data_IF_945151521730
#
_entry.id   IF_945151521730
#
_cell.length_a   1.000
_cell.length_b   1.000
_cell.length_c   1.000
_cell.angle_alpha   90.00
_cell.angle_beta   90.00
_cell.angle_gamma   90.00
#
_symmetry.space_group_name_H-M   'P 1'
#
loop_
_entity.id
_entity.type
_entity.pdbx_description
1 polymer ?
#
# COMPACT_ATOMS: atom_id res chain seq x y z
N UNK A 1 -13.29 3.58 -2.68
CA UNK A 1 -12.49 3.94 -4.06
C UNK A 1 -12.30 5.75 -4.10
N UNK A 2 -13.21 5.96 -4.00
CA UNK A 2 -12.66 7.31 -3.94
C UNK A 2 -12.39 8.32 -3.30
N UNK A 3 -12.98 7.90 -1.72
CA UNK A 3 -12.84 8.38 -0.59
C UNK A 3 -11.59 8.05 -0.07
N UNK A 4 -10.66 6.97 -0.62
CA UNK A 4 -9.64 6.03 0.29
C UNK A 4 -8.43 7.40 -1.16
N UNK A 5 -8.77 8.11 -2.26
CA UNK A 5 -7.89 9.28 -2.72
C UNK A 5 -8.48 10.54 -2.03
N UNK A 6 -9.47 10.66 -1.07
CA UNK A 6 -9.48 12.01 -0.70
C UNK A 6 -8.15 12.72 0.41
N UNK A 7 -7.25 12.68 -0.61
CA UNK A 7 -5.55 13.07 0.48
C UNK A 7 -6.54 14.43 1.07
N UNK A 8 -6.65 14.83 2.39
CA UNK A 8 -7.07 16.76 3.03
C UNK A 8 -5.67 17.54 2.78
N UNK A 9 -6.46 18.51 2.15
CA UNK A 9 -5.45 19.63 1.61
C UNK A 9 -5.26 19.13 0.29
N UNK A 10 -5.87 17.79 -0.85
CA UNK A 10 -5.28 17.79 -2.26
C UNK A 10 -6.45 17.75 -2.94
N UNK A 11 -7.25 17.15 -2.15
CA UNK A 11 -8.79 16.66 -3.02
C UNK A 11 -9.62 16.67 -1.67
N UNK A 12 -10.72 16.65 -2.39
CA UNK A 12 -12.07 17.27 -1.76
C UNK A 12 -12.80 16.07 -0.98
N UNK A 13 -12.96 16.26 0.53
CA UNK A 13 -13.72 15.00 1.18
C UNK A 13 -14.88 14.63 0.43
N UNK A 14 -15.39 12.66 0.68
CA UNK A 14 -16.31 12.36 0.18
C UNK A 14 -17.48 12.10 1.18
N UNK A 15 -18.83 13.10 1.05
CA UNK A 15 -20.12 12.94 1.75
C UNK A 15 -20.46 11.76 1.50
N UNK A 16 -21.04 10.68 2.71
CA UNK A 16 -21.77 9.13 2.33
C UNK A 16 -22.20 9.14 3.66
N UNK A 17 -23.31 9.10 4.10
CA UNK A 17 -24.41 8.74 4.65
C UNK A 17 -24.24 9.59 5.91
N UNK A 18 -24.12 11.03 6.00
CA UNK A 18 -23.93 12.00 7.14
C UNK A 18 -22.40 12.04 7.65
N UNK A 19 -21.72 10.99 6.78
CA UNK A 19 -20.11 11.11 7.13
C UNK A 19 -19.21 12.00 6.19
N UNK A 20 -18.25 12.52 6.74
CA UNK A 20 -17.62 13.41 6.03
C UNK A 20 -16.01 12.03 5.63
N UNK A 21 -16.29 11.79 5.14
CA UNK A 21 -14.90 10.62 4.71
C UNK A 21 -13.25 11.21 3.49
N UNK A 22 -12.17 10.74 4.43
CA UNK A 22 -10.91 11.23 3.78
C UNK A 22 -9.97 9.81 3.62
N UNK A 23 -9.21 10.00 3.24
CA UNK A 23 -7.85 9.32 2.99
C UNK A 23 -7.67 8.14 3.95
N UNK A 24 -7.84 6.93 3.74
CA UNK A 24 -7.70 6.03 4.85
C UNK A 24 -6.30 6.09 5.24
N UNK A 25 -5.23 6.23 4.69
CA UNK A 25 -3.55 6.26 5.25
C UNK A 25 -3.51 7.68 5.85
N UNK A 26 -4.33 8.33 6.40
CA UNK A 26 -4.24 9.64 7.13
C UNK A 26 -4.18 8.48 8.81
N UNK A 27 -4.89 7.35 9.15
CA UNK A 27 -5.08 6.70 10.39
C UNK A 27 -4.18 5.51 10.44
N UNK A 28 -4.28 4.75 9.29
CA UNK A 28 -4.38 3.31 8.93
C UNK A 28 -3.97 3.23 7.35
N UNK A 29 -2.68 3.38 6.81
CA UNK A 29 -1.89 2.94 5.09
C UNK A 29 -1.54 1.61 4.85
N UNK A 30 -1.53 0.68 6.63
CA UNK A 30 -1.52 -1.05 5.88
C UNK A 30 -2.38 -1.30 7.01
N UNK A 31 -3.88 -1.49 6.52
CA UNK A 31 -4.75 -1.80 7.50
C UNK A 31 -5.00 -3.46 7.56
N UNK A 32 -4.06 -4.11 7.92
CA UNK A 32 -3.77 -5.66 8.16
C UNK A 32 -4.75 -5.77 9.18
N UNK A 33 -4.88 -5.53 10.11
CA UNK A 33 -5.87 -5.19 11.39
C UNK A 33 -7.19 -5.22 11.18
N UNK A 34 -7.70 -4.49 10.10
CA UNK A 34 -8.92 -4.31 9.59
C UNK A 34 -9.56 -5.43 9.20
N UNK A 35 -8.74 -5.99 8.44
CA UNK A 35 -8.71 -7.21 7.17
C UNK A 35 -9.09 -8.12 8.11
N UNK A 36 -8.20 -8.68 8.87
CA UNK A 36 -8.32 -9.82 10.14
C UNK A 36 -9.56 -9.70 10.87
N UNK A 37 -9.75 -8.45 11.22
CA UNK A 37 -11.32 -8.09 11.72
C UNK A 37 -12.35 -8.32 10.85
N UNK A 38 -12.45 -8.21 9.93
CA UNK A 38 -13.29 -8.91 8.22
C UNK A 38 -13.59 -9.75 8.27
N UNK A 39 -12.59 -11.28 8.87
CA UNK A 39 -12.64 -12.42 8.90
C UNK A 39 -11.56 -13.11 7.62
N UNK A 40 -10.07 -12.46 7.26
CA UNK A 40 -9.40 -12.72 6.68
C UNK A 40 -8.44 -13.61 7.26
N UNK A 41 -8.23 -15.24 6.59
CA UNK A 41 -7.59 -16.09 7.35
C UNK A 41 -5.71 -15.94 6.65
N UNK A 42 -6.27 -15.33 5.99
CA UNK A 42 -4.04 -14.85 5.30
C UNK A 42 -4.09 -13.67 4.81
N UNK A 43 -2.71 -12.75 5.26
CA UNK A 43 -2.88 -11.55 4.50
C UNK A 43 -1.68 -11.57 3.20
N UNK A 44 -1.95 -11.27 2.20
CA UNK A 44 -1.06 -10.82 1.25
C UNK A 44 -0.87 -9.12 1.22
N UNK A 45 0.22 -8.65 1.96
CA UNK A 45 0.35 -6.99 1.93
C UNK A 45 1.09 -6.38 0.93
N UNK A 46 0.57 -5.53 0.17
CA UNK A 46 1.62 -5.16 -1.07
C UNK A 46 1.87 -3.35 0.12
N UNK A 47 3.17 -3.05 -0.05
CA UNK A 47 3.58 -2.12 0.81
C UNK A 47 4.06 -1.05 -0.41
N UNK A 48 3.57 0.20 -0.85
CA UNK A 48 3.90 1.41 -1.32
C UNK A 48 4.24 2.37 -0.61
N UNK A 49 4.87 2.12 1.01
CA UNK A 49 5.07 3.23 1.74
C UNK A 49 6.60 3.97 1.48
N UNK A 50 6.67 4.60 0.93
CA UNK A 50 7.76 5.60 1.17
C UNK A 50 8.55 5.55 2.31
N UNK A 51 9.97 5.46 2.72
CA UNK A 51 10.24 5.55 3.55
C UNK A 51 10.49 7.01 4.36
N UNK A 52 10.54 7.05 5.44
CA UNK A 52 10.72 8.91 6.27
C UNK A 52 11.48 9.42 5.85
N UNK A 53 11.27 10.43 5.05
CA UNK A 53 12.42 11.68 4.97
C UNK A 53 13.34 12.57 6.32
N UNK A 54 14.64 12.18 5.51
CA UNK A 54 15.71 12.98 6.32
C UNK A 54 15.28 14.35 6.63
N UNK A 55 15.62 14.53 7.58
CA UNK A 55 15.57 16.95 8.26
C UNK A 55 15.76 17.01 7.31
N UNK A 56 17.35 17.27 6.45
CA UNK A 56 17.38 17.93 5.08
C UNK A 56 16.76 17.98 3.59
N UNK A 57 15.78 17.18 3.40
CA UNK A 57 14.72 16.43 2.69
C UNK A 57 13.14 17.16 3.41
N UNK A 58 13.37 17.23 4.32
CA UNK A 58 11.64 18.16 4.99
C UNK A 58 11.71 19.70 4.69
N UNK A 59 11.55 20.41 3.49
CA UNK A 59 11.69 21.57 3.02
C UNK A 59 10.28 22.46 2.77
N UNK A 60 9.14 21.39 3.29
CA UNK A 60 8.11 22.60 2.84
C UNK A 60 6.89 22.24 4.28
N UNK A 61 5.75 22.64 4.28
CA UNK A 61 4.59 22.12 5.18
C UNK A 61 4.36 20.97 4.97
N UNK A 62 4.06 20.51 3.71
CA UNK A 62 3.41 19.18 3.56
C UNK A 62 4.08 18.20 3.25
N UNK A 63 5.30 18.30 3.07
CA UNK A 63 6.58 17.38 3.90
C UNK A 63 6.47 16.99 5.18
N UNK A 64 6.38 18.15 5.96
CA UNK A 64 6.40 18.38 7.89
C UNK A 64 5.33 16.91 7.92
N UNK A 65 3.78 17.66 7.48
CA UNK A 65 2.34 17.20 7.64
C UNK A 65 2.55 15.63 7.36
N UNK A 66 3.27 15.22 5.85
CA UNK A 66 3.64 13.97 5.32
C UNK A 66 3.86 13.03 6.52
N UNK A 67 5.44 13.72 7.19
CA UNK A 67 6.68 12.97 7.97
C UNK A 67 5.77 12.62 9.82
N UNK A 68 4.82 13.55 10.03
CA UNK A 68 3.71 13.51 10.52
C UNK A 68 2.89 12.39 11.43
N UNK A 69 2.26 12.52 10.12
CA UNK A 69 1.45 11.00 9.47
C UNK A 69 2.32 9.93 9.68
N UNK A 70 3.00 9.89 8.98
CA UNK A 70 3.67 8.30 8.73
C UNK A 70 4.45 8.08 10.16
N UNK A 71 5.47 9.22 11.22
CA UNK A 71 5.36 8.65 12.59
C UNK A 71 4.65 8.32 13.13
N UNK A 72 3.40 9.02 12.81
CA UNK A 72 2.18 8.34 14.37
C UNK A 72 1.32 6.78 13.70
N UNK A 73 1.60 6.96 12.32
CA UNK A 73 1.33 5.44 12.07
C UNK A 73 2.64 4.05 11.84
N UNK A 74 3.76 4.44 12.83
CA UNK A 74 4.51 3.83 12.32
C UNK A 74 4.55 2.66 13.37
N UNK A 75 4.00 2.57 14.49
CA UNK A 75 3.66 1.60 15.63
C UNK A 75 2.72 0.33 14.80
N UNK A 76 1.70 0.77 14.50
CA UNK A 76 0.31 0.23 13.96
C UNK A 76 1.11 -0.42 12.81
N UNK A 77 1.95 0.02 11.83
CA UNK A 77 2.06 -0.32 10.60
C UNK A 77 3.53 -1.56 10.85
N UNK A 78 4.20 -1.39 12.12
CA UNK A 78 5.06 -2.45 12.41
C UNK A 78 4.12 -3.78 13.17
N UNK A 79 3.25 -3.10 13.84
CA UNK A 79 2.26 -4.85 14.44
C UNK A 79 1.14 -4.96 12.84
N UNK A 80 0.79 -4.54 11.87
CA UNK A 80 0.73 -4.73 10.75
C UNK A 80 1.17 -5.93 10.54
N UNK A 81 2.70 -5.44 10.09
CA UNK A 81 3.54 -6.07 9.23
C UNK A 81 3.75 -7.60 10.25
N UNK A 82 4.18 -7.57 11.03
CA UNK A 82 4.28 -9.00 11.87
C UNK A 82 2.77 -9.72 11.75
N UNK A 83 1.60 -9.45 11.12
CA UNK A 83 0.16 -10.17 10.81
C UNK A 83 0.38 -10.02 9.38
N UNK A 84 1.39 -10.16 8.69
CA UNK A 84 1.37 -10.20 7.35
C UNK A 84 2.11 -11.61 6.73
N UNK A 85 1.20 -12.53 6.20
CA UNK A 85 1.53 -14.03 5.46
C UNK A 85 2.65 -13.95 4.68
N UNK A 86 2.13 -12.83 3.44
CA UNK A 86 3.24 -12.54 2.39
C UNK A 86 3.52 -10.95 1.90
N UNK A 87 4.73 -10.35 2.42
CA UNK A 87 4.93 -8.91 2.28
C UNK A 87 5.66 -8.72 0.44
N UNK A 88 4.67 -8.28 -0.23
CA UNK A 88 5.31 -7.35 -1.53
C UNK A 88 6.10 -5.78 -1.07
N UNK A 89 7.07 -5.32 -0.92
CA UNK A 89 7.35 -4.24 -0.86
C UNK A 89 8.08 -3.63 -1.94
N UNK A 90 7.62 -2.50 -2.67
CA UNK A 90 7.97 -2.28 -3.54
C UNK A 90 8.57 -0.78 -3.56
N UNK A 91 9.82 -0.67 -4.07
CA UNK A 91 10.81 0.01 -3.90
C UNK A 91 9.73 1.70 -4.65
N UNK A 92 9.46 2.27 -3.66
CA UNK A 92 8.58 3.80 -4.49
C UNK A 92 9.72 5.22 -4.64
N UNK A 93 11.06 4.87 -4.09
CA UNK A 93 11.52 5.85 -3.62
C UNK A 93 12.00 6.94 -5.24
N UNK A 94 11.62 8.16 -5.08
CA UNK A 94 11.75 9.33 -6.35
C UNK A 94 10.80 9.29 -6.32
N UNK A 95 9.31 8.94 -6.21
CA UNK A 95 8.15 9.04 -6.92
C UNK A 95 7.26 9.30 -5.41
N UNK A 96 5.88 9.65 -5.50
CA UNK A 96 5.04 10.51 -5.13
C UNK A 96 3.21 10.29 -4.81
N UNK A 97 2.94 10.17 -4.08
CA UNK A 97 0.97 10.03 -5.26
C UNK A 97 1.01 10.95 -5.86
N UNK A 98 1.60 11.91 -6.36
CA UNK A 98 1.45 13.01 -7.44
C UNK A 98 2.37 12.80 -8.84
N UNK A 99 3.48 11.39 -9.07
CA UNK A 99 3.68 11.34 -10.10
C UNK A 99 3.21 10.32 -11.16
N UNK A 100 2.31 11.28 -11.96
CA UNK A 100 1.55 10.60 -12.80
C UNK A 100 1.69 11.03 -14.39
N UNK A 101 3.02 11.47 -14.21
CA UNK A 101 3.97 10.83 -15.80
C UNK A 101 3.79 9.81 -16.55
N UNK A 102 3.84 9.24 -17.53
CA UNK A 102 3.61 7.99 -18.63
C UNK A 102 5.24 7.17 -17.68
N UNK A 103 6.39 8.18 -17.58
CA UNK A 103 7.64 7.11 -17.40
C UNK A 103 7.73 6.73 -16.10
N UNK A 104 6.93 7.80 -15.04
CA UNK A 104 6.77 7.52 -14.02
C UNK A 104 5.81 6.06 -13.40
N UNK A 105 4.94 6.02 -14.23
CA UNK A 105 3.96 5.11 -14.21
C UNK A 105 4.89 3.29 -14.54
N UNK A 106 5.25 3.60 -15.79
CA UNK A 106 5.88 2.36 -16.39
C UNK A 106 7.30 2.17 -15.54
N UNK A 107 8.04 2.67 -15.09
CA UNK A 107 8.87 2.63 -13.86
C UNK A 107 8.66 2.03 -12.93
N UNK A 108 7.06 2.25 -12.12
CA UNK A 108 6.63 2.31 -11.06
C UNK A 108 5.84 0.78 -11.17
N UNK A 109 5.00 0.69 -12.42
CA UNK A 109 5.19 -0.75 -12.49
C UNK A 109 5.81 -1.75 -12.75
N UNK A 110 7.10 -1.68 -13.45
CA UNK A 110 8.19 -2.52 -13.70
C UNK A 110 8.76 -3.04 -12.07
N UNK A 111 8.47 -2.03 -11.22
CA UNK A 111 8.99 -1.94 -9.71
C UNK A 111 8.27 -3.23 -9.00
N UNK A 112 6.79 -3.16 -9.17
CA UNK A 112 5.99 -3.68 -8.60
C UNK A 112 5.59 -5.25 -8.91
N UNK A 113 6.45 -5.19 -10.72
CA UNK A 113 6.50 -6.38 -10.74
C UNK A 113 7.70 -7.07 -10.26
N UNK A 114 8.55 -6.38 -10.62
CA UNK A 114 10.06 -7.18 -9.85
C UNK A 114 9.22 -7.40 -8.32
N UNK A 115 9.20 -6.66 -7.70
CA UNK A 115 8.48 -7.02 -6.04
C UNK A 115 8.24 -8.18 -5.90
N UNK A 116 7.05 -7.73 -6.70
CA UNK A 116 5.97 -9.45 -6.80
C UNK A 116 6.98 -10.61 -6.38
N UNK A 117 7.44 -10.80 -7.91
CA UNK A 117 8.29 -11.67 -8.28
C UNK A 117 9.74 -12.21 -6.92
N UNK A 118 10.43 -11.11 -6.61
CA UNK A 118 10.96 -11.38 -5.19
C UNK A 118 10.21 -11.99 -4.02
N UNK A 119 9.20 -11.91 -3.95
CA UNK A 119 8.21 -12.29 -2.92
C UNK A 119 7.54 -13.88 -3.30
N UNK A 120 7.95 -14.53 -4.71
CA UNK A 120 7.03 -15.45 -5.38
C UNK A 120 7.45 -17.01 -5.09
N UNK A 121 8.31 -16.88 -3.96
CA UNK A 121 8.59 -18.56 -3.03
C UNK A 121 7.29 -18.24 -2.13
N UNK A 122 7.26 -17.06 -1.42
CA UNK A 122 6.27 -16.92 -0.43
C UNK A 122 4.78 -17.23 -0.72
N UNK A 123 4.84 -16.38 -1.69
CA UNK A 123 3.20 -16.45 -2.74
C UNK A 123 2.55 -18.26 -2.84
N UNK A 124 4.33 -19.10 -3.79
CA UNK A 124 3.88 -20.33 -3.34
C UNK A 124 3.43 -20.88 -2.38
N UNK A 125 4.03 -20.67 -1.18
CA UNK A 125 4.04 -21.00 0.01
C UNK A 125 2.76 -21.07 0.37
N UNK A 126 2.45 -20.18 0.36
CA UNK A 126 0.79 -19.38 0.89
C UNK A 126 0.24 -20.43 -0.13
N UNK A 127 0.25 -20.40 -1.48
CA UNK A 127 -0.86 -20.94 -2.46
C UNK A 127 -0.96 -22.82 -2.37
N UNK A 128 0.65 -23.12 -1.33
CA UNK A 128 0.33 -24.51 -1.45
C UNK A 128 -0.81 -24.84 0.14
N UNK A 129 -0.33 -24.09 1.22
CA UNK A 129 -1.67 -23.83 2.23
C UNK A 129 -2.88 -23.65 1.67
N UNK A 130 -3.08 -23.23 1.22
CA UNK A 130 -4.50 -22.71 0.80
C UNK A 130 -5.14 -24.18 0.05
N UNK A 131 -4.22 -25.00 -0.46
CA UNK A 131 -4.64 -26.63 -1.11
C UNK A 131 -5.14 -25.73 -2.67
N UNK A 132 -4.45 -25.07 -3.19
CA UNK A 132 -4.57 -24.23 -4.41
C UNK A 132 -4.27 -25.30 -5.19
N UNK A 133 -4.72 -25.49 -6.33
CA UNK A 133 -4.08 -26.19 -7.20
C UNK A 133 -2.77 -25.72 -7.90
N UNK A 134 -2.00 -26.58 -8.40
CA UNK A 134 -0.64 -25.75 -9.11
C UNK A 134 -1.30 -25.75 -10.72
N UNK A 135 -1.87 -26.21 -11.16
CA UNK A 135 -2.09 -25.86 -12.66
C UNK A 135 -3.21 -24.88 -13.22
N UNK A 136 -3.31 -23.86 -12.10
CA UNK A 136 -4.17 -22.75 -12.07
C UNK A 136 -3.46 -21.85 -12.66
N UNK A 137 -3.49 -21.40 -14.25
CA UNK A 137 -2.97 -20.14 -14.89
C UNK A 137 -3.91 -19.21 -15.17
N UNK A 138 -3.04 -18.44 -14.72
CA UNK A 138 -4.57 -16.94 -14.25
C UNK A 138 -4.34 -16.32 -15.93
N UNK A 139 -5.91 -16.41 -16.40
CA UNK A 139 -6.59 -15.51 -17.19
C UNK A 139 -5.53 -14.21 -17.96
N UNK A 140 -4.87 -14.35 -18.40
CA UNK A 140 -4.25 -13.15 -19.01
C UNK A 140 -5.29 -12.43 -19.52
N UNK A 141 -5.11 -10.76 -18.92
CA UNK A 141 -6.23 -10.02 -19.44
C UNK A 141 -6.12 -9.94 -21.36
N UNK A 142 -7.12 -10.25 -21.87
CA UNK A 142 -6.79 -10.25 -22.99
C UNK A 142 -6.13 -8.75 -23.59
N UNK A 143 -5.77 -8.23 -24.89
CA UNK A 143 -5.02 -6.93 -25.47
C UNK A 143 -6.53 -6.22 -25.39
#
# INVERSE_FOLDING_TARGET
MRSSMSIPGVFAPVDLDGMVLVDGGMVNNYPVDVALAMGADYIIGVDVQSPLLKASELKSVKDIFGQIINLQGEKKYRENLRNTDVLIKVDVTGYSAASFTKEAIDTLMVRGERAAMDSWDGLLALKRKLGLAEDYQPRRPGP
#
